data_IF_204661369247
#
_entry.id   IF_204661369247
#
_cell.length_a   1.000
_cell.length_b   1.000
_cell.length_c   1.000
_cell.angle_alpha   90.00
_cell.angle_beta   90.00
_cell.angle_gamma   90.00
#
_symmetry.space_group_name_H-M   'P 1'
#
loop_
_entity.id
_entity.type
_entity.pdbx_description
1 polymer ?
#
# COMPACT_ATOMS: atom_id res chain seq x y z
N UNK A 1 9.09 -8.38 -20.26
CA UNK A 1 9.49 -7.26 -20.41
C UNK A 1 10.98 -7.27 -21.01
N UNK A 2 11.29 -6.75 -22.36
CA UNK A 2 12.64 -6.94 -23.05
C UNK A 2 12.90 -5.61 -22.48
N UNK A 3 14.75 -5.50 -22.26
CA UNK A 3 15.03 -4.27 -22.39
C UNK A 3 15.24 -3.45 -22.97
N UNK A 4 13.74 -2.18 -22.57
CA UNK A 4 14.26 -1.01 -23.58
C UNK A 4 15.48 -0.61 -23.24
N UNK A 5 16.57 0.24 -24.14
CA UNK A 5 17.75 0.88 -23.94
C UNK A 5 17.27 2.15 -23.50
N UNK A 6 15.24 2.74 -23.62
CA UNK A 6 14.89 3.56 -23.33
C UNK A 6 14.22 3.73 -22.05
N UNK A 7 15.27 4.06 -20.89
CA UNK A 7 14.39 4.13 -19.52
C UNK A 7 14.11 5.68 -19.34
N UNK A 8 12.37 5.59 -19.01
CA UNK A 8 11.59 6.73 -17.95
C UNK A 8 11.81 7.92 -19.43
N UNK A 9 11.15 7.23 -20.64
CA UNK A 9 11.08 8.41 -21.60
C UNK A 9 9.52 9.15 -22.09
N UNK A 10 8.73 8.37 -20.89
CA UNK A 10 7.14 8.70 -21.30
C UNK A 10 6.71 8.69 -20.13
N UNK A 11 5.76 10.09 -20.78
CA UNK A 11 4.93 11.09 -19.87
C UNK A 11 3.35 10.43 -19.04
N UNK A 12 3.52 10.65 -18.06
CA UNK A 12 2.15 9.66 -17.39
C UNK A 12 0.96 10.87 -17.75
N UNK A 13 1.07 12.28 -18.28
CA UNK A 13 0.26 12.73 -18.79
C UNK A 13 -1.04 12.37 -19.24
N UNK A 14 -1.14 11.54 -19.99
CA UNK A 14 -2.37 11.08 -20.84
C UNK A 14 -2.60 9.89 -20.77
N UNK A 15 -1.83 9.06 -19.07
CA UNK A 15 -2.39 7.84 -18.40
C UNK A 15 -1.31 7.18 -18.47
N UNK A 16 -1.34 6.02 -17.56
CA UNK A 16 -0.42 4.81 -17.26
C UNK A 16 -0.48 3.66 -17.90
N UNK A 17 0.15 3.80 -18.93
CA UNK A 17 0.33 2.47 -20.42
C UNK A 17 1.50 1.61 -19.45
N UNK A 18 0.82 0.13 -19.67
CA UNK A 18 1.41 -0.96 -19.29
C UNK A 18 1.15 -2.28 -20.19
N UNK A 19 2.01 -3.28 -20.75
CA UNK A 19 1.63 -4.43 -20.88
C UNK A 19 2.00 -5.66 -20.48
N UNK A 20 0.62 -6.93 -20.53
CA UNK A 20 0.80 -7.98 -19.58
C UNK A 20 1.23 -9.28 -20.79
N UNK A 21 1.14 -8.60 -21.83
CA UNK A 21 1.37 -10.27 -23.10
C UNK A 21 0.85 -9.69 -24.08
N UNK A 22 0.13 -11.09 -24.89
CA UNK A 22 0.21 -11.06 -25.98
C UNK A 22 -1.44 -11.25 -26.43
N UNK A 23 -2.38 -10.48 -27.59
CA UNK A 23 -3.50 -10.69 -27.93
C UNK A 23 -3.30 -11.37 -29.35
N UNK A 24 -2.87 -12.09 -29.57
CA UNK A 24 -2.67 -12.68 -30.96
C UNK A 24 -1.25 -12.79 -31.17
N UNK A 25 -0.39 -12.09 -32.50
CA UNK A 25 0.76 -11.75 -32.57
C UNK A 25 0.94 -10.24 -31.85
N UNK A 26 0.27 -9.74 -31.39
CA UNK A 26 0.70 -8.11 -31.33
C UNK A 26 0.64 -7.92 -29.28
N UNK A 27 1.49 -7.19 -29.25
CA UNK A 27 1.72 -6.77 -27.93
C UNK A 27 0.45 -6.06 -27.21
N UNK A 28 -0.23 -6.59 -26.48
CA UNK A 28 -1.42 -5.77 -25.72
C UNK A 28 -1.23 -4.84 -24.84
N UNK A 29 -1.34 -3.14 -24.93
CA UNK A 29 -0.92 -2.45 -24.24
C UNK A 29 -2.22 -1.90 -23.84
N UNK A 30 -2.55 -1.73 -22.21
CA UNK A 30 -3.60 -1.01 -21.88
C UNK A 30 -2.95 -0.02 -20.87
N UNK A 31 -4.02 1.22 -21.08
CA UNK A 31 -3.71 2.18 -20.92
C UNK A 31 -4.53 2.63 -19.38
N UNK A 32 -4.44 3.15 -18.22
CA UNK A 32 -5.15 3.35 -17.08
C UNK A 32 -5.12 4.81 -16.65
N UNK A 33 -5.88 5.21 -16.42
CA UNK A 33 -6.47 6.84 -16.69
C UNK A 33 -6.64 7.26 -17.71
N UNK A 34 -7.10 6.71 -19.04
CA UNK A 34 -7.52 7.02 -20.15
C UNK A 34 -8.95 8.22 -19.97
N UNK A 35 -8.96 9.08 -20.53
CA UNK A 35 -10.25 10.19 -19.62
C UNK A 35 -11.27 10.03 -21.01
N UNK A 36 -10.74 9.51 -21.71
CA UNK A 36 -11.61 9.32 -23.11
C UNK A 36 -12.48 7.74 -23.07
N UNK A 37 -11.76 6.73 -22.94
CA UNK A 37 -12.43 5.29 -22.31
C UNK A 37 -12.89 5.60 -20.73
N UNK A 38 -12.87 6.78 -20.09
CA UNK A 38 -12.65 6.53 -18.48
C UNK A 38 -12.57 5.20 -17.74
N UNK A 39 -11.11 4.62 -18.27
CA UNK A 39 -10.61 3.54 -17.51
C UNK A 39 -9.62 4.26 -16.31
N UNK A 40 -10.14 4.05 -15.05
CA UNK A 40 -9.35 4.71 -14.02
C UNK A 40 -9.27 3.77 -13.09
N UNK A 41 -9.63 2.64 -13.16
CA UNK A 41 -9.25 1.28 -11.76
C UNK A 41 -9.32 0.23 -12.32
N UNK A 42 -8.30 -0.79 -11.90
CA UNK A 42 -8.41 -2.09 -12.47
C UNK A 42 -8.87 -3.40 -11.81
N UNK A 43 -9.65 -4.35 -11.73
CA UNK A 43 -9.95 -5.68 -10.69
C UNK A 43 -8.97 -6.89 -11.69
N UNK A 44 -7.91 -7.35 -10.38
CA UNK A 44 -7.90 -9.45 -11.06
C UNK A 44 -8.31 -10.14 -10.57
N UNK A 45 -8.03 -11.29 -11.13
CA UNK A 45 -9.06 -11.97 -10.39
C UNK A 45 -8.48 -13.41 -10.89
N UNK A 46 -8.21 -14.48 -10.34
CA UNK A 46 -7.46 -15.51 -10.29
C UNK A 46 -7.73 -16.67 -9.31
N UNK A 47 -7.99 -17.94 -9.43
CA UNK A 47 -8.01 -18.96 -8.86
C UNK A 47 -6.45 -19.50 -8.01
N UNK A 48 -6.22 -20.00 -7.27
CA UNK A 48 -5.01 -20.42 -6.59
C UNK A 48 -4.32 -20.98 -7.93
N UNK A 49 -2.60 -20.48 -7.49
CA UNK A 49 -1.97 -21.19 -9.03
C UNK A 49 -2.11 -20.92 -10.09
N UNK A 50 -2.99 -19.80 -10.62
CA UNK A 50 -3.58 -19.22 -12.11
C UNK A 50 -2.17 -18.46 -12.53
N UNK A 51 -1.56 -17.93 -11.49
CA UNK A 51 -0.02 -16.83 -11.81
C UNK A 51 -0.71 -14.93 -11.93
N UNK A 52 -1.77 -15.06 -10.76
CA UNK A 52 -2.19 -13.49 -10.29
C UNK A 52 -0.93 -12.92 -10.23
N UNK A 53 -0.19 -13.17 -8.52
CA UNK A 53 1.00 -12.22 -8.66
C UNK A 53 2.16 -12.12 -9.84
N UNK A 54 2.10 -12.53 -10.84
CA UNK A 54 2.71 -13.03 -11.62
C UNK A 54 1.94 -11.56 -13.08
N UNK A 55 0.76 -11.51 -13.03
CA UNK A 55 0.22 -10.75 -13.70
C UNK A 55 -0.04 -9.38 -12.75
N UNK A 56 0.55 -9.14 -11.92
CA UNK A 56 0.62 -8.33 -10.94
C UNK A 56 2.16 -7.25 -11.15
N UNK A 57 2.85 -8.55 -11.36
CA UNK A 57 4.55 -7.87 -11.47
C UNK A 57 4.74 -7.42 -13.13
N UNK A 58 4.20 -8.13 -13.95
CA UNK A 58 4.18 -8.23 -15.12
C UNK A 58 3.38 -6.31 -14.78
N UNK A 59 2.39 -5.33 -14.35
CA UNK A 59 1.87 -4.56 -14.48
C UNK A 59 2.76 -3.57 -13.58
N UNK A 60 3.47 -4.29 -12.63
CA UNK A 60 4.08 -3.24 -11.60
C UNK A 60 5.64 -2.46 -12.62
N UNK A 61 6.49 -3.70 -13.03
CA UNK A 61 7.51 -3.64 -14.03
C UNK A 61 7.55 -3.33 -15.17
N UNK A 62 6.63 -3.18 -16.28
CA UNK A 62 5.88 -2.78 -17.10
C UNK A 62 5.72 -0.89 -17.07
N UNK A 63 4.96 -0.75 -15.95
CA UNK A 63 4.66 0.88 -15.44
C UNK A 63 6.08 1.27 -14.89
N UNK A 64 6.81 0.97 -14.25
CA UNK A 64 7.91 1.48 -13.32
C UNK A 64 9.31 1.27 -14.31
N UNK A 65 9.04 0.45 -15.65
CA UNK A 65 10.28 0.58 -16.83
C UNK A 65 9.63 1.93 -17.58
N UNK A 66 8.41 2.53 -17.78
CA UNK A 66 8.25 3.23 -18.65
C UNK A 66 8.20 4.68 -18.09
N UNK A 67 7.91 4.64 -16.81
CA UNK A 67 7.47 6.25 -16.09
C UNK A 67 8.36 6.21 -15.17
N UNK A 68 9.00 7.34 -14.92
CA UNK A 68 10.21 7.66 -13.83
C UNK A 68 9.72 7.83 -11.91
N UNK A 69 10.28 8.08 -11.18
CA UNK A 69 9.39 7.76 -10.01
C UNK A 69 8.81 9.35 -9.73
N UNK A 70 9.18 10.83 -10.81
CA UNK A 70 8.10 11.81 -11.20
C UNK A 70 7.17 11.60 -11.59
N UNK A 71 6.82 11.00 -12.30
CA UNK A 71 6.15 10.81 -13.08
C UNK A 71 4.32 9.43 -12.39
N UNK A 72 5.25 8.70 -11.66
CA UNK A 72 4.63 7.34 -10.68
C UNK A 72 4.60 7.17 -9.76
N UNK A 73 4.08 7.50 -8.76
CA UNK A 73 3.87 6.79 -7.22
C UNK A 73 2.97 5.45 -6.96
N UNK A 74 3.76 4.72 -6.30
CA UNK A 74 2.97 3.32 -5.40
C UNK A 74 2.91 2.95 -4.29
N UNK A 75 1.40 2.39 -4.09
CA UNK A 75 1.25 2.36 -3.03
C UNK A 75 0.64 0.74 -3.27
N UNK A 76 1.44 -0.25 -2.47
CA UNK A 76 1.85 -1.69 -2.54
C UNK A 76 1.44 -2.20 -1.24
N UNK A 77 0.01 -2.86 -1.28
CA UNK A 77 -0.32 -3.82 -0.19
C UNK A 77 -1.03 -5.49 -0.57
N UNK A 78 -0.26 -5.83 0.41
CA UNK A 78 -0.58 -7.15 0.89
C UNK A 78 -1.32 -7.90 1.52
N UNK A 79 -2.75 -8.30 1.80
CA UNK A 79 -3.25 -8.56 3.09
C UNK A 79 -3.34 -9.75 3.23
N UNK A 80 -2.54 -11.02 2.45
CA UNK A 80 -2.36 -12.46 2.95
C UNK A 80 -0.75 -12.53 3.33
N UNK A 81 0.05 -13.54 3.19
CA UNK A 81 1.04 -13.90 3.30
C UNK A 81 2.66 -13.10 3.14
N UNK A 82 2.14 -11.56 2.58
CA UNK A 82 3.25 -10.95 2.11
C UNK A 82 4.21 -11.38 0.74
N UNK A 83 4.25 -12.27 0.62
CA UNK A 83 4.84 -13.10 -0.52
C UNK A 83 4.80 -12.24 -2.12
N UNK A 84 3.31 -11.82 -2.48
CA UNK A 84 3.28 -11.09 -3.75
C UNK A 84 4.25 -9.85 -4.05
N UNK A 85 4.08 -9.29 -2.42
CA UNK A 85 5.26 -8.00 -2.68
C UNK A 85 6.60 -8.01 -2.42
N UNK A 86 7.02 -9.08 -2.02
CA UNK A 86 8.34 -9.16 -1.17
C UNK A 86 9.81 -8.76 -2.05
N UNK A 87 9.68 -9.49 -3.66
CA UNK A 87 10.58 -8.43 -4.67
C UNK A 87 10.50 -7.27 -4.04
N UNK A 88 9.54 -6.26 -3.92
CA UNK A 88 9.47 -4.83 -3.86
C UNK A 88 9.75 -4.31 -2.83
N UNK A 89 10.30 -5.05 -2.10
CA UNK A 89 11.00 -4.55 -0.13
C UNK A 89 11.83 -3.75 -0.13
N UNK A 90 12.67 -3.01 0.54
CA UNK A 90 14.05 -2.79 0.61
C UNK A 90 15.20 -3.86 0.91
N UNK A 91 16.27 -4.21 0.35
CA UNK A 91 16.81 -5.39 0.66
C UNK A 91 18.00 -4.99 1.80
N UNK A 92 18.84 -5.38 1.88
CA UNK A 92 20.03 -5.76 3.32
C UNK A 92 21.26 -5.11 2.83
N UNK A 93 20.67 -4.06 1.36
CA UNK A 93 22.34 -3.12 0.86
C UNK A 93 21.24 -1.78 0.26
N UNK A 94 20.51 -1.56 1.36
CA UNK A 94 19.25 -0.60 0.84
C UNK A 94 18.81 -0.28 -0.38
N UNK A 95 18.69 -1.18 -1.22
CA UNK A 95 18.69 -1.25 -2.85
C UNK A 95 16.66 -1.40 -2.56
N UNK A 96 16.17 0.08 -3.23
CA UNK A 96 14.52 -0.45 -2.89
C UNK A 96 13.51 0.42 -4.16
N UNK A 97 12.71 0.05 -4.04
CA UNK A 97 11.90 0.41 -5.53
C UNK A 97 11.72 1.92 -5.72
N UNK A 98 12.57 2.81 -6.49
CA UNK A 98 12.46 4.24 -6.20
C UNK A 98 10.55 4.90 -6.11
N UNK A 99 9.81 4.18 -7.02
CA UNK A 99 8.62 4.39 -7.14
C UNK A 99 7.60 4.01 -5.79
N UNK A 100 8.25 3.16 -4.64
CA UNK A 100 7.23 3.12 -4.13
C UNK A 100 7.33 4.00 -3.02
N UNK A 101 6.21 4.58 -2.54
CA UNK A 101 5.39 5.11 -1.30
C UNK A 101 5.55 4.58 0.10
N UNK A 102 4.52 3.58 0.21
CA UNK A 102 3.88 2.55 0.80
C UNK A 102 4.14 1.57 0.93
N UNK A 103 4.48 -0.01 1.38
CA UNK A 103 4.49 -1.40 1.11
C UNK A 103 4.04 -1.55 2.25
N UNK A 104 2.94 -2.68 2.65
CA UNK A 104 2.50 -3.37 3.40
C UNK A 104 2.59 -4.53 2.98
N UNK A 105 2.76 -5.44 4.06
CA UNK A 105 3.33 -7.12 3.84
C UNK A 105 2.87 -7.61 4.70
N UNK A 106 1.42 -8.37 4.82
CA UNK A 106 0.93 -9.11 5.70
C UNK A 106 0.08 -7.86 6.48
N UNK A 107 -0.28 -7.23 5.63
CA UNK A 107 -1.37 -6.11 5.91
C UNK A 107 -2.03 -6.09 7.23
N UNK A 108 -2.37 -5.22 8.07
CA UNK A 108 -3.80 -5.30 8.84
C UNK A 108 -4.70 -4.57 8.30
N UNK A 109 -6.22 -4.80 8.33
CA UNK A 109 -6.97 -3.81 8.14
C UNK A 109 -6.71 -2.09 8.26
N UNK A 110 -6.07 -2.00 9.48
CA UNK A 110 -6.07 -1.16 10.04
C UNK A 110 -4.94 0.08 9.43
N UNK A 111 -3.67 -0.81 8.45
CA UNK A 111 -2.52 -0.45 8.06
C UNK A 111 -3.42 0.08 6.33
N UNK A 112 -4.59 -0.71 6.00
CA UNK A 112 -5.17 -0.27 4.64
C UNK A 112 -5.89 0.52 4.91
N UNK A 113 -7.08 0.54 5.63
CA UNK A 113 -7.84 1.99 5.76
C UNK A 113 -6.81 3.07 6.29
N UNK A 114 -6.04 3.81 6.59
CA UNK A 114 -5.11 4.46 7.12
C UNK A 114 -4.70 4.95 5.65
N UNK A 115 -3.85 3.66 4.80
CA UNK A 115 -3.26 4.21 3.46
C UNK A 115 -4.79 4.86 2.90
N UNK A 116 -5.61 4.55 2.90
CA UNK A 116 -7.21 5.09 2.34
C UNK A 116 -7.26 6.45 2.43
N UNK A 117 -7.20 6.56 4.32
CA UNK A 117 -7.46 8.17 4.33
C UNK A 117 -6.17 8.88 4.16
N UNK A 118 -5.11 8.42 3.87
CA UNK A 118 -3.99 9.42 3.11
C UNK A 118 -4.55 9.85 2.17
N UNK A 119 -4.46 8.82 1.26
CA UNK A 119 -4.49 8.78 -0.43
C UNK A 119 -6.26 9.88 -0.39
N UNK A 120 -6.84 10.01 0.42
CA UNK A 120 -8.28 11.02 0.84
C UNK A 120 -7.63 12.45 0.88
N UNK A 121 -6.51 12.62 1.85
CA UNK A 121 -6.35 13.98 1.70
C UNK A 121 -5.29 14.40 0.66
N UNK A 122 -4.35 13.23 0.60
CA UNK A 122 -3.50 13.82 -1.50
C UNK A 122 -4.80 13.97 -1.96
N UNK A 123 -5.86 13.54 -2.18
CA UNK A 123 -7.14 13.99 -3.21
C UNK A 123 -7.33 15.34 -3.33
N UNK A 124 -7.26 15.89 -1.72
CA UNK A 124 -8.43 16.60 -1.17
C UNK A 124 -7.46 18.14 -1.85
N UNK A 125 -6.25 17.57 -1.54
CA UNK A 125 -4.59 18.65 -1.61
C UNK A 125 -4.39 18.90 -3.15
N UNK A 126 -4.82 17.86 -3.80
CA UNK A 126 -4.63 18.13 -5.24
C UNK A 126 -5.81 18.96 -5.87
N UNK A 127 -6.92 18.77 -5.28
CA UNK A 127 -8.10 19.45 -5.71
C UNK A 127 -8.36 20.71 -5.38
N UNK A 128 -7.45 21.15 -4.06
CA UNK A 128 -7.52 22.72 -3.70
C UNK A 128 -6.56 22.91 -4.24
N UNK A 129 -5.24 22.69 -4.93
CA UNK A 129 -4.20 22.97 -6.11
C UNK A 129 -4.82 23.43 -7.42
N UNK A 130 -5.86 22.51 -8.40
CA UNK A 130 -6.19 22.54 -9.47
C UNK A 130 -7.70 23.40 -8.80
N UNK A 131 -8.17 23.80 -8.35
CA UNK A 131 -9.20 25.05 -7.87
C UNK A 131 -8.32 26.31 -8.00
N UNK A 132 -7.32 26.70 -7.31
CA UNK A 132 -6.36 27.94 -7.35
C UNK A 132 -5.50 27.97 -8.94
N UNK A 133 -5.47 27.12 -9.60
CA UNK A 133 -4.89 27.25 -10.78
C UNK A 133 -5.81 27.01 -11.71
N UNK A 134 -7.16 26.98 -11.41
CA UNK A 134 -8.19 27.14 -12.53
C UNK A 134 -8.52 26.10 -13.31
N UNK A 135 -8.19 24.85 -13.24
CA UNK A 135 -8.21 23.67 -14.03
C UNK A 135 -8.97 22.61 -13.08
N UNK A 136 -9.27 21.25 -13.56
CA UNK A 136 -10.27 20.73 -13.22
C UNK A 136 -9.79 18.83 -13.16
N UNK A 137 -8.72 18.69 -13.55
CA UNK A 137 -8.06 17.14 -13.41
C UNK A 137 -6.14 17.44 -13.87
N UNK A 138 -5.88 16.24 -13.44
CA UNK A 138 -4.25 16.26 -13.25
C UNK A 138 -3.77 16.16 -14.55
N UNK A 139 -4.40 16.03 -15.64
CA UNK A 139 -4.21 16.31 -17.33
C UNK A 139 -4.00 17.68 -17.22
N UNK A 140 -4.91 18.36 -17.33
CA UNK A 140 -5.19 19.92 -17.64
C UNK A 140 -3.94 20.66 -16.78
N UNK A 141 -3.57 20.25 -15.14
CA UNK A 141 -2.48 20.75 -14.56
C UNK A 141 -1.57 21.13 -15.38
N UNK A 142 -1.09 19.52 -15.43
CA UNK A 142 0.63 19.43 -15.75
C UNK A 142 0.35 20.08 -17.66
N UNK A 143 -0.52 19.57 -17.97
CA UNK A 143 -0.67 20.78 -19.74
C UNK A 143 -0.35 21.91 -19.03
N UNK A 144 -1.24 22.72 -18.17
CA UNK A 144 -0.39 24.05 -17.96
C UNK A 144 0.42 24.32 -17.23
N UNK A 145 0.88 23.70 -16.24
CA UNK A 145 2.00 23.75 -15.79
C UNK A 145 3.22 22.62 -15.86
N UNK A 146 4.43 22.38 -16.65
CA UNK A 146 4.70 21.15 -16.99
C UNK A 146 5.87 21.13 -16.00
N UNK A 147 6.41 22.16 -15.68
CA UNK A 147 7.07 22.38 -14.84
C UNK A 147 6.93 21.62 -13.31
N UNK A 148 6.07 21.48 -13.07
CA UNK A 148 5.52 21.06 -11.72
C UNK A 148 4.80 19.53 -11.77
N UNK A 149 6.19 19.16 -10.61
CA UNK A 149 5.91 17.45 -10.42
C UNK A 149 4.88 16.95 -9.63
N UNK A 150 4.13 16.21 -10.66
CA UNK A 150 2.52 15.68 -9.90
C UNK A 150 2.15 14.35 -10.89
N UNK A 151 3.03 13.98 -10.17
CA UNK A 151 3.27 11.75 -10.35
C UNK A 151 1.40 11.47 -10.90
N UNK A 152 1.34 10.55 -11.43
CA UNK A 152 0.05 9.75 -11.40
C UNK A 152 0.33 8.63 -10.03
N UNK A 153 -0.55 8.42 -9.46
CA UNK A 153 -0.74 7.17 -8.34
C UNK A 153 -1.53 6.12 -8.47
N UNK A 154 -1.05 4.98 -8.24
CA UNK A 154 -1.17 3.59 -8.39
C UNK A 154 -1.15 3.02 -6.93
N UNK A 155 -2.68 2.56 -6.58
CA UNK A 155 -3.16 2.31 -5.16
C UNK A 155 -3.18 0.64 -5.39
N UNK A 156 -2.48 -0.19 -5.34
CA UNK A 156 -2.60 -1.71 -5.63
C UNK A 156 -2.81 -2.60 -4.14
N UNK A 157 -3.75 -3.19 -4.34
CA UNK A 157 -4.29 -3.82 -3.19
C UNK A 157 -4.36 -5.45 -3.33
N UNK A 158 -3.47 -6.42 -2.87
CA UNK A 158 -3.10 -7.87 -3.33
C UNK A 158 -4.57 -8.65 -2.24
N UNK A 159 -4.96 -9.15 -2.36
CA UNK A 159 -6.23 -10.09 -1.72
C UNK A 159 -7.01 -9.16 -1.08
N UNK A 160 -7.42 -8.28 -1.42
CA UNK A 160 -8.42 -6.91 -1.22
C UNK A 160 -9.77 -7.41 -0.32
N UNK A 161 -10.04 -8.45 -0.37
CA UNK A 161 -11.27 -9.63 0.56
C UNK A 161 -11.26 -9.49 2.00
N UNK A 162 -9.65 -9.56 1.64
CA UNK A 162 -9.36 -9.95 3.46
C UNK A 162 -9.56 -8.89 4.28
N UNK A 163 -9.87 -6.96 3.86
CA UNK A 163 -9.72 -6.40 4.41
C UNK A 163 -11.76 -6.38 5.01
N UNK A 164 -12.44 -7.42 4.64
CA UNK A 164 -14.16 -7.34 4.73
C UNK A 164 -13.93 -8.52 5.38
N UNK A 165 -13.01 -9.55 6.22
CA UNK A 165 -13.36 -10.55 6.57
C UNK A 165 -13.64 -10.51 8.17
N UNK A 166 -13.74 -9.38 8.72
CA UNK A 166 -14.97 -9.29 9.83
C UNK A 166 -15.90 -8.11 9.57
N UNK A 167 -17.01 -8.04 10.31
CA UNK A 167 -18.29 -7.42 10.08
C UNK A 167 -18.36 -6.52 11.30
N UNK A 168 -17.16 -5.34 10.85
CA UNK A 168 -17.22 -4.10 12.04
C UNK A 168 -16.69 -2.96 11.64
N UNK A 169 -16.85 -1.79 12.60
CA UNK A 169 -16.70 -0.31 11.59
C UNK A 169 -15.59 -0.71 10.97
N UNK A 170 -14.71 -1.37 11.07
CA UNK A 170 -12.95 -0.90 10.04
C UNK A 170 -13.72 -1.04 9.18
N UNK A 171 -14.68 -2.52 8.02
CA UNK A 171 -14.64 -2.93 7.45
C UNK A 171 -15.16 -2.17 6.66
N UNK A 172 -16.37 -1.91 7.91
CA UNK A 172 -17.67 -0.02 6.86
C UNK A 172 -16.69 0.61 6.57
N UNK A 173 -15.99 1.32 7.30
CA UNK A 173 -15.35 2.46 7.00
C UNK A 173 -14.02 2.13 5.86
N UNK A 174 -13.73 1.29 5.37
CA UNK A 174 -12.79 0.34 4.83
C UNK A 174 -13.66 0.83 3.26
N UNK A 175 -14.61 -0.24 3.52
CA UNK A 175 -15.85 -0.12 2.28
C UNK A 175 -16.11 1.46 1.52
N UNK A 176 -16.74 2.39 2.79
CA UNK A 176 -16.67 3.46 2.41
C UNK A 176 -16.05 4.70 1.88
N UNK A 177 -14.63 4.31 2.18
CA UNK A 177 -13.42 5.19 1.51
C UNK A 177 -12.95 4.73 0.46
N UNK A 178 -12.85 3.24 0.21
CA UNK A 178 -12.70 2.63 -1.56
C UNK A 178 -13.91 3.05 -2.23
N UNK A 179 -14.68 2.87 -2.13
CA UNK A 179 -15.81 3.30 -2.60
C UNK A 179 -15.55 4.61 -3.35
N UNK A 180 -15.50 5.57 -2.14
CA UNK A 180 -15.44 7.14 -2.17
C UNK A 180 -14.16 7.22 -3.19
N UNK A 181 -13.16 6.83 -2.94
CA UNK A 181 -11.81 6.50 -3.65
C UNK A 181 -12.31 6.18 -5.26
N UNK A 182 -12.67 5.23 -5.60
CA UNK A 182 -13.02 4.15 -6.91
C UNK A 182 -13.68 5.32 -8.10
N UNK A 183 -14.88 6.55 -7.14
CA UNK A 183 -15.61 7.08 -7.82
C UNK A 183 -14.77 8.78 -7.94
N UNK A 184 -14.15 9.39 -7.07
CA UNK A 184 -13.49 10.80 -6.83
C UNK A 184 -12.24 10.52 -7.89
N UNK A 185 -11.36 9.66 -7.31
CA UNK A 185 -9.40 9.95 -7.35
C UNK A 185 -9.50 10.36 -8.74
N UNK A 186 -10.07 10.02 -9.51
CA UNK A 186 -9.82 9.52 -11.37
C UNK A 186 -9.46 11.41 -11.69
N UNK A 187 -10.05 12.56 -10.95
CA UNK A 187 -9.75 13.41 -11.31
C UNK A 187 -7.87 14.06 -10.83
N UNK A 188 -7.78 13.71 -9.93
CA UNK A 188 -6.82 13.81 -9.18
C UNK A 188 -5.18 12.68 -9.84
N UNK A 189 -6.06 12.04 -10.59
CA UNK A 189 -5.00 10.74 -11.12
C UNK A 189 -4.15 9.72 -10.02
N UNK A 190 -5.33 9.74 -9.33
CA UNK A 190 -4.86 8.32 -8.48
C UNK A 190 -5.99 7.21 -8.62
N UNK A 191 -5.05 5.64 -9.14
CA UNK A 191 -5.78 4.72 -9.54
C UNK A 191 -5.95 3.81 -8.77
N UNK A 192 -6.79 2.93 -9.05
CA UNK A 192 -6.68 1.45 -7.63
C UNK A 192 -6.53 0.31 -8.47
N UNK A 193 -5.93 -1.02 -8.31
CA UNK A 193 -5.60 -1.93 -8.86
C UNK A 193 -6.33 -2.59 -7.51
N UNK A 194 -7.55 -3.62 -8.04
CA UNK A 194 -7.90 -4.74 -6.58
C UNK A 194 -7.50 -5.94 -6.95
N UNK A 195 -6.81 -6.82 -6.39
CA UNK A 195 -6.78 -8.29 -6.72
C UNK A 195 -6.81 -9.59 -5.81
N UNK A 196 -7.83 -10.32 -6.35
CA UNK A 196 -8.24 -11.03 -5.23
C UNK A 196 -8.41 -12.29 -6.05
N UNK A 197 -8.40 -13.65 -5.00
CA UNK A 197 -8.64 -15.20 -5.78
C UNK A 197 -10.36 -15.29 -5.58
N UNK A 198 -11.02 -14.92 -5.12
CA UNK A 198 -12.48 -14.92 -4.97
C UNK A 198 -13.18 -13.66 -4.51
N UNK A 199 -13.87 -13.14 -5.07
CA UNK A 199 -15.03 -12.01 -4.72
C UNK A 199 -16.31 -12.37 -4.20
N UNK A 200 -17.02 -13.78 -4.87
CA UNK A 200 -18.09 -14.35 -4.46
C UNK A 200 -18.05 -14.45 -2.89
N UNK A 201 -19.57 -13.80 -2.19
CA UNK A 201 -20.12 -14.39 -0.66
C UNK A 201 -19.56 -12.91 -0.04
N UNK A 202 -18.66 -12.03 -0.53
CA UNK A 202 -18.65 -11.00 0.67
C UNK A 202 -19.79 -9.94 0.66
N UNK A 203 -20.58 -9.88 1.73
CA UNK A 203 -21.52 -9.48 1.81
C UNK A 203 -21.42 -7.82 2.10
N UNK A 204 -20.26 -7.61 2.60
CA UNK A 204 -19.77 -5.86 3.06
C UNK A 204 -19.52 -5.28 1.17
N UNK A 205 -19.43 -5.87 0.44
CA UNK A 205 -19.20 -5.62 -0.91
C UNK A 205 -20.22 -5.37 -1.95
N UNK A 206 -21.10 -6.35 -1.45
CA UNK A 206 -22.62 -6.61 -2.08
C UNK A 206 -23.47 -6.51 -1.86
N UNK A 207 -23.68 -5.06 -1.11
CA UNK A 207 -24.59 -4.30 -0.42
C UNK A 207 -25.68 -3.47 -1.24
N UNK A 208 -26.11 -2.97 -1.39
CA UNK A 208 -26.95 -1.87 -2.63
C UNK A 208 -25.99 -0.72 -3.16
N UNK A 209 -24.89 -0.73 -2.22
CA UNK A 209 -23.67 0.07 -2.99
C UNK A 209 -22.88 -0.92 -3.68
N UNK A 210 -22.87 -2.58 -3.86
CA UNK A 210 -21.68 -2.94 -4.67
C UNK A 210 -21.90 -2.80 -5.98
N UNK A 211 -23.09 -2.47 -6.04
CA UNK A 211 -22.94 -1.93 -8.06
C UNK A 211 -22.32 -0.45 -8.00
N UNK A 212 -21.78 -0.45 -6.81
CA UNK A 212 -21.28 1.24 -6.64
C UNK A 212 -19.59 1.01 -6.77
N UNK A 213 -18.94 -0.20 -6.55
CA UNK A 213 -17.61 -0.10 -6.52
C UNK A 213 -17.09 -0.74 -7.99
N UNK A 214 -17.74 -1.82 -8.19
CA UNK A 214 -17.21 -2.82 -9.81
C UNK A 214 -18.09 -1.86 -10.39
N UNK A 215 -18.78 -1.56 -10.37
CA UNK A 215 -19.45 -0.45 -11.35
C UNK A 215 -18.55 1.10 -11.70
N UNK A 216 -17.63 1.25 -10.67
CA UNK A 216 -16.31 1.61 -10.84
C UNK A 216 -14.91 1.02 -11.52
N UNK A 217 -15.14 -0.21 -12.11
CA UNK A 217 -13.58 -0.95 -12.13
C UNK A 217 -14.09 -1.36 -13.91
N UNK A 218 -13.80 -0.28 -14.71
CA UNK A 218 -13.88 -0.62 -16.25
C UNK A 218 -12.60 -2.11 -16.35
N UNK A 219 -11.31 -1.99 -16.35
CA UNK A 219 -10.58 -2.81 -16.54
C UNK A 219 -10.87 -3.73 -15.92
N UNK A 220 -10.70 -5.42 -16.06
CA UNK A 220 -11.23 -6.42 -15.63
C UNK A 220 -10.20 -7.52 -16.51
N UNK A 221 -9.25 -7.78 -15.76
CA UNK A 221 -8.10 -8.66 -15.65
C UNK A 221 -8.93 -10.23 -15.20
N UNK A 222 -9.05 -10.91 -16.20
CA UNK A 222 -9.54 -12.37 -15.36
C UNK A 222 -8.81 -13.62 -15.83
N UNK A 223 -7.45 -14.23 -14.83
CA UNK A 223 -7.04 -15.20 -15.58
C UNK A 223 -8.55 -16.77 -15.02
N UNK A 224 -7.89 -17.35 -15.02
CA UNK A 224 -8.48 -18.95 -14.89
C UNK A 224 -9.15 -19.22 -13.32
N UNK A 225 -10.59 -18.89 -13.60
CA UNK A 225 -11.41 -18.85 -12.28
C UNK A 225 -12.52 -20.25 -12.50
N UNK A 226 -13.14 -20.09 -11.67
CA UNK A 226 -14.70 -21.00 -11.37
C UNK A 226 -15.74 -20.27 -12.26
N UNK A 227 -16.74 -20.91 -12.76
CA UNK A 227 -18.05 -20.16 -13.75
C UNK A 227 -17.81 -18.96 -12.67
N UNK A 228 -18.57 -19.45 -11.58
CA UNK A 228 -19.57 -18.19 -10.49
C UNK A 228 -18.22 -17.37 -10.56
N UNK A 229 -17.46 -17.57 -10.26
CA UNK A 229 -16.08 -16.30 -9.72
C UNK A 229 -15.86 -15.35 -11.21
N UNK A 230 -15.70 -16.30 -12.39
CA UNK A 230 -16.05 -15.61 -13.15
C UNK A 230 -17.42 -14.36 -14.05
N UNK A 231 -18.52 -15.32 -13.45
CA UNK A 231 -19.75 -14.19 -13.33
C UNK A 231 -19.46 -13.08 -12.20
N UNK A 232 -18.62 -13.04 -11.34
CA UNK A 232 -18.54 -11.98 -10.50
C UNK A 232 -17.42 -11.04 -10.93
N UNK A 233 -16.60 -11.92 -11.28
CA UNK A 233 -15.27 -10.97 -12.44
C UNK A 233 -15.93 -9.91 -13.16
N UNK A 234 -16.31 -10.60 -14.57
CA UNK A 234 -16.84 -10.42 -15.80
C UNK A 234 -18.33 -9.77 -15.67
N UNK A 235 -19.01 -10.50 -15.12
CA UNK A 235 -20.54 -9.99 -15.29
C UNK A 235 -21.16 -11.12 -15.69
N UNK A 236 -22.28 -10.93 -15.53
CA UNK A 236 -23.61 -11.98 -15.04
C UNK A 236 -23.60 -12.86 -16.68
N UNK A 237 -23.35 -13.93 -16.77
CA UNK A 237 -23.32 -14.69 -18.19
C UNK A 237 -22.24 -14.84 -18.92
N UNK A 238 -21.10 -14.11 -17.98
CA UNK A 238 -20.03 -13.86 -18.98
C UNK A 238 -19.00 -15.18 -18.11
N UNK A 239 -18.76 -16.21 -18.73
CA UNK A 239 -17.91 -17.77 -17.95
C UNK A 239 -16.76 -17.70 -18.81
N UNK A 240 -16.34 -16.74 -19.67
CA UNK A 240 -15.18 -16.75 -20.23
C UNK A 240 -13.97 -17.09 -19.90
N UNK A 241 -13.35 -16.93 -18.39
CA UNK A 241 -12.43 -17.08 -17.48
C UNK A 241 -12.60 -18.33 -17.07
N UNK A 242 -13.44 -19.54 -17.36
CA UNK A 242 -13.72 -20.36 -16.66
C UNK A 242 -13.19 -21.36 -17.79
N UNK A 243 -13.35 -21.14 -19.16
CA UNK A 243 -12.27 -21.70 -20.24
C UNK A 243 -10.82 -21.45 -20.23
N UNK A 244 -10.11 -20.58 -19.96
CA UNK A 244 -8.91 -20.23 -19.72
C UNK A 244 -8.28 -21.38 -19.62
N UNK A 245 -6.81 -21.72 -20.50
CA UNK A 245 -5.76 -22.33 -20.08
C UNK A 245 -4.67 -21.32 -19.24
N UNK A 246 -3.59 -22.06 -18.76
CA UNK A 246 -2.73 -21.57 -18.02
C UNK A 246 -2.04 -20.92 -18.86
N UNK A 247 -1.88 -19.81 -18.08
CA UNK A 247 -0.97 -18.53 -18.36
C UNK A 247 -1.89 -17.58 -19.61
N UNK A 248 -3.12 -17.88 -19.97
CA UNK A 248 -4.00 -17.32 -20.36
C UNK A 248 -5.31 -16.15 -19.32
N UNK A 249 -5.25 -15.25 -20.03
CA UNK A 249 -6.39 -14.02 -19.42
C UNK A 249 -7.50 -13.17 -20.34
N UNK A 250 -8.29 -13.26 -19.72
CA UNK A 250 -9.36 -12.15 -20.56
C UNK A 250 -9.08 -10.97 -19.93
N UNK A 251 -8.84 -10.21 -20.89
CA UNK A 251 -8.73 -8.82 -20.93
C UNK A 251 -9.76 -7.82 -21.19
N UNK A 252 -10.85 -7.58 -20.51
CA UNK A 252 -12.13 -6.65 -20.62
C UNK A 252 -11.51 -5.31 -20.39
N UNK A 253 -12.02 -4.43 -21.50
CA UNK A 253 -11.60 -2.81 -21.09
C UNK A 253 -12.85 -2.16 -21.18
N UNK A 254 -14.38 -2.71 -20.72
CA UNK A 254 -15.62 -2.61 -20.88
C UNK A 254 -16.63 -3.00 -20.13
N UNK A 255 -16.06 -2.52 -18.81
CA UNK A 255 -16.94 -3.00 -17.75
C UNK A 255 -17.55 -4.77 -17.22
N UNK A 256 -16.77 -5.43 -18.33
CA UNK A 256 -17.39 -6.76 -18.33
C UNK A 256 -18.64 -7.12 -19.70
N UNK A 257 -18.53 -6.05 -20.45
CA UNK A 257 -19.20 -6.45 -21.65
C UNK A 257 -18.52 -7.85 -22.46
N UNK A 258 -19.41 -8.95 -22.87
CA UNK A 258 -18.40 -9.85 -23.31
C UNK A 258 -18.13 -9.46 -24.62
N UNK A 259 -18.59 -9.08 -25.28
CA UNK A 259 -18.48 -8.45 -26.81
C UNK A 259 -16.78 -7.41 -26.89
N UNK A 260 -16.17 -7.19 -25.79
CA UNK A 260 -15.00 -6.59 -24.97
C UNK A 260 -14.16 -7.57 -24.76
N UNK A 261 -14.28 -9.01 -24.67
CA UNK A 261 -13.53 -9.82 -24.15
C UNK A 261 -12.35 -10.22 -24.88
N UNK A 262 -11.13 -9.85 -24.35
CA UNK A 262 -9.84 -10.42 -25.36
C UNK A 262 -9.31 -11.38 -24.74
N UNK A 263 -8.85 -12.63 -24.77
CA UNK A 263 -8.41 -13.97 -24.73
C UNK A 263 -6.74 -13.37 -25.02
N UNK A 264 -5.89 -13.13 -23.83
CA UNK A 264 -4.94 -12.44 -23.71
C UNK A 264 -3.64 -13.82 -23.31
N UNK A 265 -2.63 -14.02 -24.30
CA UNK A 265 -1.31 -15.02 -23.28
C UNK A 265 -0.48 -14.07 -22.43
N UNK A 266 -0.61 -14.50 -21.00
CA UNK A 266 0.13 -13.72 -20.11
C UNK A 266 1.74 -13.62 -20.35
N UNK A 267 2.48 -12.90 -20.00
CA UNK A 267 3.69 -13.17 -20.58
C UNK A 267 4.29 -13.91 -19.03
N UNK A 268 5.62 -13.79 -18.78
CA UNK A 268 6.51 -14.65 -16.86
C UNK A 268 7.16 -13.60 -16.93
N UNK A 269 6.71 -13.68 -15.50
CA UNK A 269 7.59 -12.84 -15.14
C UNK A 269 9.05 -13.24 -14.17
N UNK A 270 9.79 -13.49 -15.46
CA UNK A 270 11.10 -14.10 -14.52
C UNK A 270 12.18 -13.34 -13.92
N UNK A 271 11.88 -13.76 -12.29
CA UNK A 271 12.66 -12.76 -10.91
C UNK A 271 14.46 -12.63 -11.79
N UNK A 272 14.99 -13.42 -12.70
CA UNK A 272 16.48 -13.73 -13.34
C UNK A 272 16.32 -12.40 -14.07
N UNK A 273 15.21 -11.76 -14.37
CA UNK A 273 15.10 -10.84 -15.50
C UNK A 273 14.65 -9.42 -14.84
N UNK A 274 14.19 -9.72 -13.85
CA UNK A 274 13.17 -8.47 -13.55
C UNK A 274 14.15 -7.93 -12.19
N UNK A 275 14.89 -8.42 -11.09
CA UNK A 275 15.37 -8.48 -10.10
C UNK A 275 16.62 -7.11 -10.60
N UNK A 276 17.20 -7.57 -11.56
CA UNK A 276 18.28 -6.96 -12.24
C UNK A 276 17.71 -5.44 -12.84
N UNK A 277 16.27 -5.46 -13.27
CA UNK A 277 15.67 -3.88 -13.62
C UNK A 277 15.56 -3.22 -12.25
N UNK A 278 15.13 -3.50 -11.15
CA UNK A 278 15.31 -3.13 -9.96
C UNK A 278 16.16 -2.49 -9.31
N UNK A 279 17.43 -2.42 -9.74
CA UNK A 279 19.21 -2.48 -9.21
C UNK A 279 18.82 -0.99 -10.41
N UNK A 280 18.33 -1.56 -11.65
CA UNK A 280 18.94 -0.08 -12.52
C UNK A 280 17.97 0.60 -12.04
N UNK A 281 16.78 1.03 -11.85
CA UNK A 281 15.89 1.85 -11.57
C UNK A 281 16.25 2.24 -10.35
N UNK A 282 16.85 1.73 -9.50
CA UNK A 282 17.08 2.69 -8.39
C UNK A 282 19.07 3.34 -7.75
N UNK A 283 19.70 2.90 -8.88
CA UNK A 283 20.76 3.32 -9.05
C UNK A 283 20.32 5.00 -10.17
N UNK A 284 19.50 4.86 -11.16
CA UNK A 284 19.14 5.68 -12.34
C UNK A 284 18.66 7.33 -11.08
N UNK A 285 17.13 6.46 -10.53
CA UNK A 285 16.82 7.49 -9.24
C UNK A 285 18.17 8.15 -8.47
N UNK A 286 18.50 7.26 -7.95
CA UNK A 286 19.44 7.95 -6.98
C UNK A 286 20.85 8.86 -7.30
N UNK A 287 20.86 8.76 -9.10
CA UNK A 287 21.58 9.72 -9.98
C UNK A 287 21.03 11.23 -10.03
N UNK A 288 19.88 11.08 -9.42
CA UNK A 288 18.62 12.30 -10.17
C UNK A 288 18.86 13.12 -9.11
N UNK A 289 18.10 12.53 -7.84
CA UNK A 289 18.09 12.50 -6.63
C UNK A 289 17.90 11.77 -5.56
N UNK A 290 18.38 12.62 -4.32
CA UNK A 290 17.91 11.12 -2.85
C UNK A 290 16.40 11.04 -2.87
N UNK A 291 16.19 9.76 -3.62
CA UNK A 291 14.32 9.37 -2.71
C UNK A 291 14.62 8.89 -1.55
N UNK A 292 13.54 9.18 -0.73
CA UNK A 292 13.41 8.55 0.82
C UNK A 292 13.29 7.23 0.73
N UNK A 293 13.01 6.10 1.90
CA UNK A 293 12.97 5.17 1.86
C UNK A 293 11.52 5.26 2.04
N UNK A 294 10.65 3.79 0.97
CA UNK A 294 9.41 3.41 1.46
C UNK A 294 9.11 3.36 2.50
N UNK A 295 7.93 3.75 3.11
CA UNK A 295 6.75 3.27 4.71
C UNK A 295 7.06 1.46 4.47
N UNK A 296 7.33 0.96 5.01
CA UNK A 296 7.41 -0.40 5.21
C UNK A 296 6.53 -1.00 6.60
N UNK A 297 5.51 -1.86 6.15
CA UNK A 297 4.54 -2.10 7.34
C UNK A 297 4.48 -3.60 7.16
N UNK A 298 5.02 -4.45 8.12
CA UNK A 298 5.11 -5.90 8.11
C UNK A 298 4.10 -6.33 9.17
N UNK A 299 2.97 -7.12 8.97
CA UNK A 299 2.10 -6.75 10.65
C UNK A 299 2.89 -8.15 10.91
N UNK A 300 3.52 -8.85 10.93
CA UNK A 300 4.43 -9.57 11.98
C UNK A 300 5.39 -9.13 12.71
N UNK A 301 5.99 -7.65 12.06
CA UNK A 301 6.90 -7.23 12.25
C UNK A 301 6.58 -6.98 13.87
N UNK A 302 8.15 -7.22 14.68
CA UNK A 302 8.48 -6.35 15.94
C UNK A 302 9.15 -4.81 15.82
N UNK A 303 8.52 -4.01 16.34
CA UNK A 303 8.93 -2.71 15.64
C UNK A 303 9.59 -2.16 17.54
N UNK A 304 10.77 -1.80 16.75
CA UNK A 304 11.39 -1.45 18.00
C UNK A 304 11.70 0.47 17.75
N UNK A 305 11.98 0.97 18.88
CA UNK A 305 12.19 2.37 19.06
C UNK A 305 13.88 2.65 18.51
N UNK A 306 14.04 3.42 17.37
CA UNK A 306 15.01 3.64 16.77
C UNK A 306 15.89 4.85 17.90
N UNK A 307 17.21 4.89 18.20
CA UNK A 307 17.90 6.32 18.86
C UNK A 307 17.11 7.28 17.87
N UNK A 308 17.34 7.44 16.79
CA UNK A 308 17.10 8.99 16.55
C UNK A 308 14.99 9.21 16.69
N UNK A 309 14.48 8.21 16.72
CA UNK A 309 12.60 8.14 16.96
C UNK A 309 12.70 9.21 18.52
N UNK A 310 13.94 9.03 19.45
CA UNK A 310 14.03 9.27 20.79
C UNK A 310 14.49 10.73 20.93
N UNK A 311 15.75 10.57 19.67
CA UNK A 311 16.14 11.98 19.66
C UNK A 311 15.21 13.45 19.51
N UNK A 312 14.63 13.07 18.70
CA UNK A 312 13.44 13.64 17.64
C UNK A 312 12.33 14.29 18.71
N UNK A 313 12.20 13.22 19.70
CA UNK A 313 11.16 14.05 20.97
C UNK A 313 12.04 15.02 21.80
N UNK A 314 13.05 14.97 22.30
CA UNK A 314 13.95 15.92 23.05
C UNK A 314 13.21 17.41 22.41
N UNK A 315 13.46 17.96 21.18
CA UNK A 315 12.69 18.75 20.76
C UNK A 315 11.51 19.63 21.35
N UNK A 316 10.58 18.55 21.91
CA UNK A 316 9.32 18.71 22.22
C UNK A 316 9.30 19.58 23.44
N UNK A 317 10.23 19.73 24.32
CA UNK A 317 10.26 20.19 25.18
C UNK A 317 8.80 20.26 26.83
N UNK A 318 8.72 18.47 26.60
CA UNK A 318 7.30 18.31 27.72
C UNK A 318 7.87 16.98 27.60
N UNK A 319 7.76 16.23 28.67
CA UNK A 319 7.39 14.74 28.96
C UNK A 319 6.73 13.78 28.01
N UNK A 320 7.16 13.37 27.71
CA UNK A 320 6.65 12.11 26.28
C UNK A 320 6.59 10.93 26.47
N UNK A 321 5.46 10.21 26.67
CA UNK A 321 5.68 8.42 26.61
C UNK A 321 5.18 8.04 25.24
N UNK A 322 6.09 7.50 24.58
CA UNK A 322 6.28 6.21 23.30
C UNK A 322 5.80 5.13 23.78
N UNK A 323 4.40 5.12 23.35
CA UNK A 323 3.72 3.36 23.27
C UNK A 323 4.36 2.45 21.97
N UNK A 324 4.16 3.18 21.15
CA UNK A 324 4.58 2.52 19.67
C UNK A 324 4.91 3.16 18.75
N UNK A 325 4.64 2.68 17.64
CA UNK A 325 4.55 3.44 16.16
C UNK A 325 2.96 3.16 15.69
N UNK A 326 2.51 4.55 15.06
CA UNK A 326 0.84 4.80 14.76
C UNK A 326 1.04 3.79 13.46
N UNK A 327 -0.30 2.49 13.05
CA UNK A 327 -0.61 2.01 12.07
C UNK A 327 -0.94 2.80 11.04
N UNK A 328 0.15 3.45 10.22
CA UNK A 328 -0.18 4.56 9.46
C UNK A 328 1.20 4.58 8.35
N UNK A 329 0.21 5.47 7.11
CA UNK A 329 1.55 5.47 6.28
C UNK A 329 3.07 6.30 6.98
N UNK A 330 2.71 6.84 7.79
CA UNK A 330 3.86 7.81 8.71
C UNK A 330 3.75 6.97 9.50
N UNK A 331 5.71 6.97 9.73
CA UNK A 331 6.02 6.01 10.56
C UNK A 331 6.12 6.42 12.16
N UNK A 332 5.03 7.67 12.11
CA UNK A 332 5.20 8.43 13.31
C UNK A 332 5.28 8.22 15.01
N UNK A 333 5.95 8.00 15.67
CA UNK A 333 5.86 7.61 17.37
C UNK A 333 4.44 7.90 17.66
N UNK A 334 3.60 6.42 18.09
CA UNK A 334 2.59 7.12 19.02
C UNK A 334 2.82 7.80 20.18
N UNK A 335 3.13 9.14 20.38
CA UNK A 335 3.40 10.17 21.67
C UNK A 335 2.12 9.99 22.73
N UNK A 336 2.28 10.21 23.69
CA UNK A 336 1.62 10.76 24.98
C UNK A 336 1.77 11.67 25.88
N UNK A 337 1.44 12.80 26.26
CA UNK A 337 1.92 13.31 26.99
C UNK A 337 1.59 13.15 28.57
N UNK A 338 2.80 12.77 29.11
CA UNK A 338 2.99 12.63 30.31
C UNK A 338 3.15 14.01 31.45
N UNK A 339 2.70 14.77 31.47
CA UNK A 339 2.84 16.19 32.61
C UNK A 339 1.95 15.91 34.12
N UNK A 340 2.24 17.00 34.67
CA UNK A 340 1.86 17.42 36.10
C UNK A 340 0.22 17.38 36.00
N UNK A 341 -0.30 17.54 34.83
CA UNK A 341 -1.94 17.60 35.14
C UNK A 341 -2.51 16.62 35.60
N UNK A 342 -3.76 16.90 36.28
CA UNK A 342 -4.75 16.31 36.65
C UNK A 342 -5.34 15.22 36.07
N UNK A 343 -5.43 13.38 36.19
CA UNK A 343 -5.95 12.96 35.39
C UNK A 343 -5.30 12.32 34.21
N UNK A 344 -3.78 12.61 34.06
CA UNK A 344 -2.72 11.87 33.91
C UNK A 344 -2.03 10.57 34.14
N UNK A 345 -2.64 9.64 34.09
CA UNK A 345 -2.41 8.48 34.56
C UNK A 345 -2.37 7.20 33.60
N UNK A 346 -1.49 6.24 32.92
CA UNK A 346 -1.89 4.90 32.08
C UNK A 346 -1.71 4.02 32.82
N UNK A 347 -2.68 3.09 32.21
CA UNK A 347 -2.72 2.25 32.92
C UNK A 347 -3.00 1.20 31.62
N UNK A 348 -2.26 -0.25 31.56
CA UNK A 348 -1.71 -0.83 30.55
C UNK A 348 -2.67 -2.10 31.17
N UNK A 349 -3.28 -2.69 30.23
CA UNK A 349 -3.92 -4.33 30.40
C UNK A 349 -3.95 -4.80 29.09
N UNK A 350 -3.26 -6.82 29.36
CA UNK A 350 -3.08 -7.41 28.70
C UNK A 350 -2.60 -8.85 28.84
N UNK A 351 -2.30 -9.58 28.59
CA UNK A 351 -1.95 -11.03 28.46
C UNK A 351 -0.68 -10.77 27.53
N UNK A 352 0.06 -9.77 26.72
CA UNK A 352 1.05 -9.75 25.96
C UNK A 352 2.65 -9.54 26.35
N UNK A 353 3.30 -8.18 25.50
CA UNK A 353 4.57 -8.16 25.67
C UNK A 353 4.41 -6.99 26.53
N UNK A 354 3.81 -6.56 27.73
CA UNK A 354 3.60 -5.25 28.37
C UNK A 354 4.92 -4.65 28.76
N UNK A 355 5.95 -5.87 28.98
CA UNK A 355 7.41 -5.31 29.70
C UNK A 355 8.29 -4.45 28.60
N UNK A 356 7.94 -4.80 27.32
CA UNK A 356 8.70 -3.90 26.19
C UNK A 356 8.17 -2.55 26.24
N UNK A 357 6.51 -2.33 26.28
CA UNK A 357 5.99 -1.16 26.13
C UNK A 357 6.30 -0.58 27.44
N UNK A 358 6.16 -0.88 28.47
CA UNK A 358 6.81 0.02 29.69
C UNK A 358 8.09 0.11 29.60
N UNK A 359 8.90 -0.28 29.20
CA UNK A 359 10.60 -0.27 28.87
C UNK A 359 10.90 0.80 27.64
N UNK A 360 9.37 0.86 26.33
CA UNK A 360 9.77 2.03 25.35
C UNK A 360 9.13 3.44 26.40
N UNK A 361 8.06 3.52 26.85
CA UNK A 361 7.63 4.42 28.07
C UNK A 361 8.67 4.99 29.24
N UNK A 362 9.52 4.17 29.88
CA UNK A 362 10.62 4.51 30.68
C UNK A 362 11.51 4.99 29.86
N UNK A 363 11.83 4.32 28.39
CA UNK A 363 13.35 5.07 27.98
C UNK A 363 12.72 6.88 27.49
N UNK A 364 11.22 6.69 27.14
CA UNK A 364 11.28 7.74 26.10
C UNK A 364 11.33 8.97 26.97
N UNK A 365 10.80 8.71 28.40
CA UNK A 365 10.34 9.74 29.33
C UNK A 365 11.50 10.41 30.14
N UNK A 366 12.69 9.07 30.13
CA UNK A 366 13.36 9.55 30.42
C UNK A 366 14.85 10.39 29.79
N UNK A 367 14.34 9.85 28.39
CA UNK A 367 15.09 11.09 27.07
C UNK A 367 14.07 12.42 27.14
N UNK A 368 12.82 12.42 27.31
CA UNK A 368 12.52 13.49 27.59
C UNK A 368 12.40 14.91 29.04
N UNK A 369 12.42 13.87 29.67
CA UNK A 369 12.13 14.70 30.99
C UNK A 369 13.87 14.44 31.79
N UNK A 370 14.50 15.43 31.89
CA UNK A 370 16.03 15.30 32.47
C UNK A 370 15.57 15.24 33.92
N UNK A 371 14.85 15.82 34.51
CA UNK A 371 14.64 15.95 36.27
C UNK A 371 13.90 14.75 36.27
N UNK A 372 13.45 14.00 36.04
CA UNK A 372 12.21 12.72 36.28
C UNK A 372 12.76 11.51 37.41
N UNK A 373 12.44 11.52 38.18
CA UNK A 373 12.33 9.66 39.42
C UNK A 373 11.29 9.24 38.10
N UNK A 374 11.82 7.64 38.72
CA UNK A 374 11.14 6.92 38.84
C UNK A 374 11.41 5.83 39.78
N UNK A 375 10.12 5.49 40.02
CA UNK A 375 9.99 4.27 41.47
C UNK A 375 9.29 3.26 40.10
N UNK A 376 10.06 2.29 40.54
CA UNK A 376 9.34 0.58 39.68
C UNK A 376 9.33 -0.28 40.68
N UNK A 377 7.85 -0.47 41.03
CA UNK A 377 7.37 -0.96 41.77
C UNK A 377 6.73 -2.62 40.81
N UNK A 378 7.74 -4.12 41.32
CA UNK A 378 7.56 -4.98 40.32
C UNK A 378 6.57 -6.19 41.68
N UNK A 379 5.38 -6.56 41.12
CA UNK A 379 4.65 -7.48 42.27
C UNK A 379 4.23 -8.97 41.54
N UNK A 380 5.20 -8.70 40.69
CA UNK A 380 4.93 -10.00 39.73
C UNK A 380 5.85 -11.03 40.66
N UNK A 381 4.97 -12.09 41.03
CA UNK A 381 5.86 -13.87 41.96
C UNK A 381 6.42 -13.69 40.94
N UNK A 382 7.96 -14.68 41.40
CA UNK A 382 9.49 -15.14 40.36
C UNK A 382 9.17 -16.66 40.07
N UNK A 383 8.28 -16.84 39.58
CA UNK A 383 8.44 -18.25 38.91
C UNK A 383 8.69 -18.73 37.72
N UNK A 384 9.00 -17.51 36.83
CA UNK A 384 9.00 -17.69 35.34
C UNK A 384 10.32 -17.22 34.40
N UNK A 385 11.61 -17.29 35.15
CA UNK A 385 12.96 -16.21 34.89
C UNK A 385 12.64 -15.44 33.79
N UNK A 386 12.07 -14.63 33.77
CA UNK A 386 11.78 -13.10 33.25
C UNK A 386 12.40 -11.97 33.87
N UNK A 387 12.89 -12.31 34.86
CA UNK A 387 13.70 -11.37 35.92
C UNK A 387 14.88 -10.75 35.29
N UNK A 388 15.64 -10.84 33.97
CA UNK A 388 16.72 -10.99 34.05
C UNK A 388 16.22 -9.43 32.57
N UNK A 389 15.52 -9.71 32.21
CA UNK A 389 15.22 -9.02 31.13
C UNK A 389 14.78 -7.95 31.50
N UNK A 390 13.73 -7.32 32.39
CA UNK A 390 13.39 -6.54 32.95
C UNK A 390 14.59 -5.44 33.91
N UNK A 391 15.69 -6.40 34.55
CA UNK A 391 16.66 -5.54 35.19
C UNK A 391 17.40 -4.93 34.38
N UNK A 392 17.72 -5.87 32.87
CA UNK A 392 18.55 -5.35 32.06
C UNK A 392 18.12 -4.25 31.14
N UNK A 393 16.69 -4.32 30.74
CA UNK A 393 16.23 -2.85 30.56
C UNK A 393 16.42 -1.69 31.14
N UNK A 394 16.28 -1.82 32.81
CA UNK A 394 15.99 -0.79 33.77
C UNK A 394 17.22 -0.27 33.96
N UNK A 395 18.06 -1.11 33.86
CA UNK A 395 19.56 -0.79 34.10
C UNK A 395 20.65 0.00 32.76
N UNK A 396 20.01 -0.55 31.93
CA UNK A 396 20.59 0.22 30.81
C UNK A 396 19.42 1.59 30.46
N UNK A 397 18.02 1.81 31.30
CA UNK A 397 17.90 3.23 30.85
C UNK A 397 18.15 4.63 32.03
N UNK A 398 18.43 3.32 33.35
CA UNK A 398 19.07 4.65 33.89
C UNK A 398 20.36 5.24 33.77
N UNK A 399 21.54 4.24 33.27
CA UNK A 399 22.92 4.99 33.06
C UNK A 399 22.65 5.63 31.43
N UNK A 400 22.00 5.22 31.01
CA UNK A 400 21.99 6.45 29.42
C UNK A 400 21.49 7.78 29.54
N UNK A 401 20.37 7.90 30.68
CA UNK A 401 19.64 9.53 31.11
C UNK A 401 20.29 9.99 32.00
N UNK A 402 21.60 9.87 32.32
CA UNK A 402 22.61 10.66 32.67
C UNK A 402 23.52 10.79 31.92
#
# INVERSE_FOLDING_TARGET
VQPTDKLWEESSVDGLTFCIGRYGLDIKDITLGDELNQRHNILITGAVGQGKSNLIYMVLHSLCQRYSPEELELYLLDFKEGVSLQPFVPDSEGVFLPHAKALGLEADREYGLSVLAHLLEVYKERMATFKDSNVQNLKQYRTAFPQQIMPRILLVIDEFQLMFSENDSISYEIAKLLMKGARLFRAAGIHILLSSQTIGGNNALMGSDAEGLFGQVPIRLALKNSISESYATLGQQNDAAAHLRSREAIVNLDYGNIASNMKTSIAFADELVLEPLRKVWWKSAMKVKKYPFPNVFIGSQKISLSRSNIESLREHNRALMVVGTKVSVSSAPLTLPFDNEFGRNFILFGNGPGIEIIGNISLSLAATSCNSRFLIVDLLRDDTGKDEKFSTLLTFSILRAC
#
